data_IF_762818575629
#
_entry.id   IF_762818575629
#
_cell.length_a   1.000
_cell.length_b   1.000
_cell.length_c   1.000
_cell.angle_alpha   90.00
_cell.angle_beta   90.00
_cell.angle_gamma   90.00
#
_symmetry.space_group_name_H-M   'P 1'
#
loop_
_entity.id
_entity.type
_entity.pdbx_description
1 polymer ?
#
# COMPACT_ATOMS: atom_id res chain seq x y z
N UNK A 1 7.24 31.26 -14.21
CA UNK A 1 6.08 30.55 -14.29
C UNK A 1 5.69 29.27 -13.52
N UNK A 2 4.47 28.79 -12.55
CA UNK A 2 4.77 27.90 -12.06
C UNK A 2 4.09 26.78 -12.91
N UNK A 3 5.44 25.43 -12.74
CA UNK A 3 4.02 24.70 -13.43
C UNK A 3 3.18 23.71 -12.66
N UNK A 4 2.94 22.88 -13.76
CA UNK A 4 1.98 21.63 -12.96
C UNK A 4 2.18 21.14 -11.65
N UNK A 5 3.05 20.72 -12.16
CA UNK A 5 3.82 19.66 -10.72
C UNK A 5 3.79 20.81 -9.41
N UNK A 6 4.02 22.02 -9.22
CA UNK A 6 4.23 23.23 -8.28
C UNK A 6 3.19 23.69 -7.63
N UNK A 7 1.88 23.54 -8.86
CA UNK A 7 0.75 23.99 -8.55
C UNK A 7 0.22 22.73 -7.85
N UNK A 8 0.26 21.21 -8.42
CA UNK A 8 0.05 20.20 -7.67
C UNK A 8 0.44 20.56 -5.81
N UNK A 9 1.72 20.59 -5.85
CA UNK A 9 2.20 20.62 -4.60
C UNK A 9 1.61 21.30 -3.87
N UNK A 10 1.38 23.13 -4.11
CA UNK A 10 0.51 23.74 -3.73
C UNK A 10 -0.41 23.05 -2.97
N UNK A 11 -1.72 22.79 -4.33
CA UNK A 11 -2.89 21.98 -3.66
C UNK A 11 -3.12 21.10 -2.76
N UNK A 12 -2.30 19.72 -2.67
CA UNK A 12 -1.58 19.12 -1.86
C UNK A 12 -1.31 18.92 -0.02
N UNK A 13 -0.56 20.18 -0.11
CA UNK A 13 -0.06 20.59 0.70
C UNK A 13 -0.35 21.98 1.30
N UNK A 14 -1.26 22.42 1.53
CA UNK A 14 -2.57 23.68 1.61
C UNK A 14 -3.06 22.98 2.72
N UNK A 15 -3.34 23.64 4.06
CA UNK A 15 -3.84 23.43 5.06
C UNK A 15 -4.95 23.06 4.83
N UNK A 16 -6.34 23.69 3.80
CA UNK A 16 -7.27 22.93 3.42
C UNK A 16 -7.15 22.19 2.35
N UNK A 17 -6.30 21.48 1.94
CA UNK A 17 -6.10 20.13 0.65
C UNK A 17 -6.64 19.37 0.64
N UNK A 18 -8.07 19.16 0.62
CA UNK A 18 -9.03 17.93 1.13
C UNK A 18 -8.24 17.22 -0.30
N UNK A 19 -8.36 15.98 0.14
CA UNK A 19 -8.30 14.36 -1.21
C UNK A 19 -9.32 13.83 -0.15
N UNK A 20 -10.74 13.55 -0.89
CA UNK A 20 -11.64 13.14 -0.47
C UNK A 20 -12.11 12.17 -1.37
N UNK A 21 -11.43 11.12 -1.67
CA UNK A 21 -11.53 10.29 -2.23
C UNK A 21 -12.68 9.40 -2.38
N UNK A 22 -14.49 9.96 -2.82
CA UNK A 22 -15.37 8.94 -2.99
C UNK A 22 -15.07 7.76 -3.90
N UNK A 23 -14.17 7.11 -3.07
CA UNK A 23 -13.84 5.35 -4.61
C UNK A 23 -15.27 4.57 -4.60
N UNK A 24 -16.14 3.99 -5.49
CA UNK A 24 -16.90 3.20 -5.37
C UNK A 24 -16.46 2.57 -6.62
N UNK A 25 -16.60 1.26 -6.52
CA UNK A 25 -16.74 -0.11 -7.00
C UNK A 25 -17.81 -0.95 -7.12
N UNK A 26 -18.47 -1.08 -8.10
CA UNK A 26 -19.41 -1.67 -8.44
C UNK A 26 -20.90 -0.96 -7.57
N UNK A 27 -21.46 0.10 -7.54
CA UNK A 27 -21.58 0.96 -6.34
C UNK A 27 -21.83 1.13 -5.18
N UNK A 28 -20.71 0.57 -4.60
CA UNK A 28 -20.00 0.27 -2.99
C UNK A 28 -18.95 0.80 -2.88
N UNK A 29 -19.00 1.70 -1.61
CA UNK A 29 -17.95 2.31 -1.07
C UNK A 29 -16.68 1.70 -0.92
N UNK A 30 -15.21 1.71 -1.28
CA UNK A 30 -14.36 0.41 -1.82
C UNK A 30 -13.15 0.95 -0.14
N UNK A 31 -13.54 2.55 0.15
CA UNK A 31 -12.97 3.11 1.41
C UNK A 31 -13.79 3.15 2.98
N UNK A 32 -12.93 2.63 3.75
CA UNK A 32 -13.82 2.36 5.13
C UNK A 32 -13.12 4.16 5.51
N UNK A 33 -14.27 4.09 6.58
CA UNK A 33 -14.17 5.55 6.62
C UNK A 33 -12.75 5.75 7.88
N UNK A 34 -12.97 5.05 8.27
CA UNK A 34 -11.54 5.34 9.10
C UNK A 34 -10.20 4.85 8.35
N UNK A 35 -9.87 4.72 6.73
CA UNK A 35 -9.08 4.83 6.39
C UNK A 35 -7.90 5.99 5.98
N UNK A 36 -6.99 5.85 6.21
CA UNK A 36 -6.04 7.31 5.93
C UNK A 36 -6.55 7.86 4.42
N UNK A 37 -7.23 7.69 3.50
CA UNK A 37 -7.76 8.23 2.27
C UNK A 37 -8.87 8.77 2.65
N UNK A 38 -9.49 8.92 3.70
CA UNK A 38 -10.34 9.51 4.39
C UNK A 38 -10.31 10.35 5.47
N UNK A 39 -9.67 10.07 6.51
CA UNK A 39 -9.23 10.64 7.89
C UNK A 39 -8.23 12.28 7.04
N UNK A 40 -8.36 12.91 8.04
CA UNK A 40 -7.97 14.64 8.04
C UNK A 40 -6.97 14.85 9.68
N UNK A 41 -6.06 16.07 9.61
CA UNK A 41 -5.72 16.47 10.41
C UNK A 41 -4.26 15.42 11.03
N UNK A 42 -4.78 15.08 12.28
CA UNK A 42 -4.31 14.83 13.62
C UNK A 42 -4.69 13.21 13.35
N UNK A 43 -5.99 12.40 13.25
CA UNK A 43 -6.03 11.29 12.72
C UNK A 43 -5.56 10.81 11.72
N UNK A 44 -5.43 11.66 10.37
CA UNK A 44 -4.61 11.00 9.35
C UNK A 44 -2.77 10.66 9.58
N UNK A 45 -2.18 11.90 10.65
CA UNK A 45 -0.79 11.55 11.12
C UNK A 45 -0.53 10.45 12.06
N UNK A 46 -1.74 9.89 12.69
CA UNK A 46 -1.90 8.58 13.31
C UNK A 46 -1.79 7.52 12.69
N UNK A 47 -3.18 7.41 11.82
CA UNK A 47 -2.89 6.46 11.17
C UNK A 47 -1.70 6.23 9.77
N UNK A 48 -1.07 7.38 9.27
CA UNK A 48 0.00 7.28 8.67
C UNK A 48 1.26 7.06 9.49
N UNK A 49 1.64 7.24 11.10
CA UNK A 49 2.39 6.86 11.68
C UNK A 49 2.15 5.29 11.97
N UNK A 50 1.35 4.37 12.52
CA UNK A 50 0.92 3.14 11.87
C UNK A 50 1.38 2.86 11.10
N UNK A 51 1.28 2.78 9.66
CA UNK A 51 1.54 2.35 8.96
C UNK A 51 3.07 2.50 8.19
N UNK A 52 3.97 3.86 9.07
CA UNK A 52 5.09 4.36 8.48
C UNK A 52 6.03 2.92 8.55
N UNK A 53 6.43 2.64 9.56
CA UNK A 53 7.30 1.74 10.34
C UNK A 53 7.56 0.20 9.07
N UNK A 54 6.27 -0.29 9.20
CA UNK A 54 6.44 -1.25 7.65
C UNK A 54 6.98 -0.90 6.45
N UNK A 55 6.38 0.61 6.02
CA UNK A 55 6.84 1.05 4.49
C UNK A 55 8.21 1.51 4.58
N UNK A 56 8.94 1.62 5.83
CA UNK A 56 10.42 2.31 5.72
C UNK A 56 11.20 1.60 4.80
N UNK A 57 12.43 2.33 4.85
CA UNK A 57 13.87 1.79 3.71
C UNK A 57 14.38 0.62 4.19
N UNK A 58 14.34 0.46 5.24
CA UNK A 58 15.28 -0.59 6.18
C UNK A 58 14.35 -1.81 6.32
N UNK A 59 12.96 -1.58 6.24
CA UNK A 59 11.69 -2.83 6.20
C UNK A 59 11.74 -3.14 5.00
N UNK A 60 11.51 -2.33 3.94
CA UNK A 60 11.31 -2.60 2.33
C UNK A 60 12.24 -3.38 2.01
N UNK A 61 13.45 -2.95 2.01
CA UNK A 61 14.84 -4.20 1.93
C UNK A 61 14.92 -5.39 2.40
N UNK A 62 14.59 -5.39 4.00
CA UNK A 62 14.22 -6.71 4.38
C UNK A 62 13.14 -7.63 3.54
N UNK A 63 11.80 -6.78 2.85
CA UNK A 63 11.48 -7.83 2.02
C UNK A 63 11.44 -7.92 0.98
N UNK A 64 12.93 -7.17 0.42
CA UNK A 64 13.17 -7.33 -0.97
C UNK A 64 13.59 -8.84 -1.68
N UNK A 65 14.56 -9.48 -0.44
CA UNK A 65 14.87 -10.54 -0.76
C UNK A 65 13.65 -11.62 -1.20
N UNK A 66 12.43 -11.55 -0.57
CA UNK A 66 11.29 -12.35 -0.03
C UNK A 66 10.65 -12.17 -1.16
N UNK A 67 10.75 -10.50 -1.93
CA UNK A 67 9.89 -10.16 -3.23
C UNK A 67 10.53 -10.66 -4.22
N UNK A 68 12.09 -10.83 -4.41
CA UNK A 68 12.87 -11.39 -5.03
C UNK A 68 12.80 -12.84 -5.59
N UNK A 69 12.50 -13.67 -4.69
CA UNK A 69 12.54 -15.18 -4.86
C UNK A 69 11.02 -14.96 -5.17
N UNK A 70 9.95 -14.88 -4.55
CA UNK A 70 8.89 -15.00 -4.84
C UNK A 70 8.70 -14.52 -6.53
N UNK A 71 8.51 -13.52 -7.02
CA UNK A 71 8.99 -13.37 -8.66
C UNK A 71 9.80 -14.35 -9.23
N UNK A 72 11.04 -14.49 -8.83
CA UNK A 72 11.88 -15.45 -10.29
C UNK A 72 11.14 -16.99 -9.42
N UNK A 73 10.63 -17.32 -8.42
CA UNK A 73 9.80 -19.10 -8.39
C UNK A 73 8.70 -18.60 -9.50
N UNK A 74 7.60 -17.41 -9.18
CA UNK A 74 7.23 -17.50 -10.15
C UNK A 74 6.83 -17.65 -11.68
N UNK A 75 8.35 -16.54 -12.22
CA UNK A 75 8.60 -16.83 -13.30
C UNK A 75 8.94 -18.11 -14.04
N UNK A 76 10.07 -18.97 -13.04
CA UNK A 76 10.74 -20.17 -13.53
C UNK A 76 9.44 -21.37 -13.70
N UNK A 77 8.26 -20.76 -12.85
CA UNK A 77 6.82 -21.31 -13.30
C UNK A 77 5.97 -21.26 -14.11
N UNK A 78 6.53 -20.35 -15.51
CA UNK A 78 6.06 -20.08 -16.38
C UNK A 78 6.50 -19.95 -18.01
N UNK A 79 7.83 -20.58 -17.67
CA UNK A 79 9.20 -21.32 -18.77
C UNK A 79 8.08 -22.69 -19.18
N UNK A 80 8.00 -22.19 -20.36
CA UNK A 80 7.31 -23.42 -21.60
C UNK A 80 5.90 -23.33 -21.65
N UNK A 81 5.06 -22.71 -20.88
CA UNK A 81 3.72 -22.35 -20.74
C UNK A 81 2.98 -21.08 -21.38
N UNK A 82 1.82 -21.62 -21.56
CA UNK A 82 0.81 -20.17 -22.04
C UNK A 82 0.40 -19.56 -21.07
N UNK A 83 0.35 -18.02 -20.74
CA UNK A 83 0.58 -17.62 -19.44
C UNK A 83 -0.70 -16.87 -19.42
N UNK A 84 -1.82 -16.82 -18.50
CA UNK A 84 -2.98 -15.86 -18.72
C UNK A 84 -2.40 -14.73 -17.63
N UNK A 85 -1.69 -13.72 -17.87
CA UNK A 85 -1.00 -12.43 -17.50
C UNK A 85 -1.95 -11.77 -16.04
N UNK A 86 -3.04 -11.49 -16.49
CA UNK A 86 -3.79 -10.85 -15.54
C UNK A 86 -4.23 -11.96 -14.35
N UNK A 87 -3.74 -13.23 -14.30
CA UNK A 87 -4.92 -14.31 -13.64
C UNK A 87 -3.39 -14.26 -12.67
N UNK A 88 -2.33 -14.91 -13.03
CA UNK A 88 -1.25 -14.71 -12.31
C UNK A 88 -0.49 -13.74 -11.64
N UNK A 89 -0.81 -12.31 -12.33
CA UNK A 89 -0.64 -10.81 -11.92
C UNK A 89 -1.55 -10.99 -10.62
N UNK A 90 -2.68 -11.48 -10.40
CA UNK A 90 -3.47 -11.57 -9.39
C UNK A 90 -3.23 -12.26 -8.32
N UNK A 91 -2.56 -13.84 -8.32
CA UNK A 91 -1.96 -14.10 -7.59
C UNK A 91 -1.13 -13.69 -7.56
N UNK A 92 -0.13 -13.54 -7.75
CA UNK A 92 1.35 -12.82 -6.94
C UNK A 92 1.07 -11.79 -5.80
N UNK A 93 -0.19 -10.75 -6.41
CA UNK A 93 -0.45 -9.66 -5.74
C UNK A 93 -1.19 -10.49 -4.45
N UNK A 94 -2.06 -11.38 -4.24
CA UNK A 94 -2.83 -12.18 -3.57
C UNK A 94 -1.65 -12.38 -2.11
N UNK A 95 -0.57 -13.45 -2.85
CA UNK A 95 0.77 -13.62 -1.71
C UNK A 95 0.83 -12.61 -1.21
N UNK A 96 1.29 -11.37 -1.73
CA UNK A 96 1.73 -9.81 -1.40
C UNK A 96 0.87 -9.19 -0.54
N UNK A 97 -0.67 -9.75 -0.45
CA UNK A 97 -1.16 -8.72 0.10
C UNK A 97 -1.01 -9.52 1.33
N UNK A 98 -1.11 -11.03 1.51
CA UNK A 98 -1.14 -11.90 2.63
C UNK A 98 0.09 -11.73 3.13
N UNK A 99 1.80 -11.73 2.50
CA UNK A 99 2.43 -11.04 3.41
C UNK A 99 2.57 -10.07 4.22
N UNK A 100 1.92 -8.90 3.40
CA UNK A 100 1.52 -7.87 3.94
C UNK A 100 0.53 -7.81 5.56
N UNK A 101 -0.59 -8.72 5.32
CA UNK A 101 -1.08 -8.70 6.33
C UNK A 101 -0.34 -9.73 7.62
N UNK A 102 0.91 -10.62 7.63
CA UNK A 102 1.28 -11.72 8.64
C UNK A 102 2.58 -10.41 9.10
N UNK A 103 3.00 -9.38 8.34
CA UNK A 103 4.09 -8.22 8.41
C UNK A 103 3.22 -7.36 9.84
N UNK A 104 2.10 -6.76 9.59
CA UNK A 104 1.39 -5.64 9.86
C UNK A 104 1.04 -6.07 11.54
N UNK A 105 0.60 -7.22 11.01
CA UNK A 105 -0.14 -7.98 12.26
C UNK A 105 1.20 -8.33 13.67
N UNK A 106 2.16 -8.91 13.39
CA UNK A 106 3.24 -9.05 14.16
C UNK A 106 4.02 -7.49 14.77
N UNK A 107 3.76 -5.89 13.52
CA UNK A 107 4.14 -5.32 13.83
C UNK A 107 3.07 -4.55 14.74
N UNK A 108 1.81 -5.07 14.59
CA UNK A 108 0.75 -4.13 15.37
C UNK A 108 0.90 -4.88 16.77
N UNK A 109 1.30 -6.28 16.89
CA UNK A 109 1.29 -6.68 17.93
C UNK A 109 2.26 -6.75 19.02
N UNK A 110 3.52 -6.25 18.48
CA UNK A 110 4.52 -6.20 19.35
C UNK A 110 4.64 -4.98 19.53
N UNK A 111 3.79 -3.51 19.23
CA UNK A 111 3.56 -2.48 19.86
C UNK A 111 2.12 -2.46 21.06
N UNK A 112 1.58 -3.76 21.28
CA UNK A 112 0.45 -3.43 21.91
C UNK A 112 1.04 -4.51 23.45
N UNK A 113 2.17 -5.05 23.48
CA UNK A 113 3.39 -5.80 24.29
C UNK A 113 3.95 -4.75 24.96
N UNK A 114 3.89 -3.25 24.74
CA UNK A 114 4.79 -2.40 25.46
C UNK A 114 3.91 -1.26 25.97
#
# INVERSE_FOLDING_TARGET
MMTARESSKILLTRKDGIVSLKLFYTGRQVVAPDSLLHTRGEAHKDVRRLIAEPLSVDCLIKYLHFINTLAMETLDQWSGRAVMFLEEASSVKSSLIQFRKLVFHRTVSALQDI
#
